data_IF_501009843996
#
_entry.id   IF_501009843996
#
_cell.length_a   1.000
_cell.length_b   1.000
_cell.length_c   1.000
_cell.angle_alpha   90.00
_cell.angle_beta   90.00
_cell.angle_gamma   90.00
#
_symmetry.space_group_name_H-M   'P 1'
#
loop_
_entity.id
_entity.type
_entity.pdbx_description
1 polymer ?
#
# COMPACT_ATOMS: atom_id res chain seq x y z
N UNK A 1 43.74 87.90 68.30
CA UNK A 1 42.54 88.11 67.30
C UNK A 1 42.73 86.90 66.73
N UNK A 2 41.17 86.10 66.75
CA UNK A 2 40.95 84.80 65.91
C UNK A 2 40.35 85.14 64.51
N UNK A 3 41.06 84.29 63.34
CA UNK A 3 40.41 84.10 62.46
C UNK A 3 39.91 82.86 62.29
N UNK A 4 38.58 83.08 62.04
CA UNK A 4 38.20 81.38 61.96
C UNK A 4 37.74 81.45 60.35
N UNK A 5 38.32 80.95 59.46
CA UNK A 5 37.53 80.65 57.93
C UNK A 5 36.72 79.51 58.19
N UNK A 6 35.71 79.74 57.42
CA UNK A 6 34.74 78.85 56.99
C UNK A 6 34.92 77.74 56.04
N UNK A 7 35.48 76.63 56.32
CA UNK A 7 34.87 75.31 55.60
C UNK A 7 33.98 74.75 55.38
N UNK A 8 32.86 76.00 54.60
CA UNK A 8 31.55 75.53 53.90
C UNK A 8 31.36 75.63 53.22
N UNK A 9 32.12 74.80 51.66
CA UNK A 9 31.27 75.15 50.52
C UNK A 9 31.65 74.04 49.38
N UNK A 10 31.67 72.74 49.84
CA UNK A 10 32.26 71.71 48.90
C UNK A 10 31.53 70.64 48.74
N UNK A 11 30.24 70.51 49.44
CA UNK A 11 29.58 69.69 49.11
C UNK A 11 28.35 68.99 47.79
N UNK A 12 28.22 69.65 47.59
CA UNK A 12 26.71 69.35 46.62
C UNK A 12 27.06 69.82 45.08
N UNK A 13 28.53 69.46 44.45
CA UNK A 13 28.76 69.21 43.23
C UNK A 13 28.54 67.68 43.13
N UNK A 14 28.60 66.88 43.71
CA UNK A 14 28.56 65.12 43.22
C UNK A 14 26.98 64.84 42.84
N UNK A 15 26.41 65.61 43.51
CA UNK A 15 24.72 65.06 43.94
C UNK A 15 24.17 65.33 42.18
N UNK A 16 24.48 65.91 41.67
CA UNK A 16 23.82 66.30 40.16
C UNK A 16 24.44 65.83 38.74
N UNK A 17 25.31 65.43 38.86
CA UNK A 17 25.76 64.51 37.80
C UNK A 17 25.90 62.61 37.69
N UNK A 18 25.69 62.30 38.71
CA UNK A 18 24.75 61.07 39.38
C UNK A 18 23.26 60.68 38.83
N UNK A 19 22.25 62.10 38.79
CA UNK A 19 21.41 61.95 38.42
C UNK A 19 20.84 62.15 36.84
N UNK A 20 21.62 63.09 36.14
CA UNK A 20 22.40 63.04 34.61
C UNK A 20 22.43 62.04 34.04
N UNK A 21 23.47 61.04 34.59
CA UNK A 21 23.95 59.57 34.28
C UNK A 21 22.72 58.53 34.31
N UNK A 22 22.29 58.63 34.82
CA UNK A 22 21.16 57.52 35.54
C UNK A 22 19.80 57.93 34.41
N UNK A 23 19.43 59.33 33.70
CA UNK A 23 18.56 59.49 32.69
C UNK A 23 19.27 59.18 31.50
N UNK A 24 20.56 59.88 30.71
CA UNK A 24 21.41 58.88 30.09
C UNK A 24 21.00 57.56 29.91
N UNK A 25 21.13 56.93 30.63
CA UNK A 25 21.61 55.40 30.32
C UNK A 25 19.75 54.77 30.36
N UNK A 26 19.06 55.60 30.76
CA UNK A 26 17.21 55.19 30.79
C UNK A 26 17.41 55.11 29.87
N UNK A 27 17.36 56.20 28.87
CA UNK A 27 16.88 56.35 27.64
C UNK A 27 17.69 55.72 26.67
N UNK A 28 18.74 55.32 26.80
CA UNK A 28 19.71 54.49 25.71
C UNK A 28 19.10 53.01 26.05
N UNK A 29 18.83 52.28 27.31
CA UNK A 29 18.11 50.98 27.45
C UNK A 29 16.93 51.07 27.09
N UNK A 30 16.04 52.28 27.23
CA UNK A 30 14.79 52.29 26.18
C UNK A 30 15.02 52.15 24.69
N UNK A 31 15.81 53.07 23.94
CA UNK A 31 16.01 52.78 22.72
C UNK A 31 16.14 51.26 22.28
N UNK A 32 17.39 50.76 23.28
CA UNK A 32 17.75 49.19 22.71
C UNK A 32 16.39 48.26 23.12
N UNK A 33 15.73 48.54 24.43
CA UNK A 33 14.43 47.90 24.07
C UNK A 33 13.52 47.69 23.35
N UNK A 34 13.14 49.01 22.56
CA UNK A 34 12.80 49.37 21.46
C UNK A 34 13.25 48.71 20.00
N UNK A 35 14.35 49.15 20.06
CA UNK A 35 14.85 48.02 18.47
C UNK A 35 15.10 46.46 19.16
N UNK A 36 15.23 46.09 20.05
CA UNK A 36 15.29 44.45 20.32
C UNK A 36 13.55 43.90 19.99
N UNK A 37 12.62 44.56 20.49
CA UNK A 37 10.90 44.34 20.14
C UNK A 37 10.78 44.09 18.82
N UNK A 38 11.14 45.24 18.23
CA UNK A 38 10.59 45.29 16.52
C UNK A 38 11.69 44.20 15.92
N UNK A 39 12.71 44.17 16.43
CA UNK A 39 13.42 42.62 15.90
C UNK A 39 12.80 41.42 16.24
N UNK A 40 12.10 41.49 17.47
CA UNK A 40 11.45 40.33 17.64
C UNK A 40 10.42 40.13 16.74
N UNK A 41 9.27 41.16 16.73
CA UNK A 41 7.80 41.13 16.08
C UNK A 41 8.34 41.23 14.33
N UNK A 42 9.64 41.33 14.25
CA UNK A 42 10.13 40.91 12.63
C UNK A 42 10.43 39.41 12.79
N UNK A 43 11.17 39.01 13.18
CA UNK A 43 11.03 37.75 12.97
C UNK A 43 10.05 37.07 13.65
N UNK A 44 9.05 36.67 15.00
CA UNK A 44 7.77 36.45 14.61
C UNK A 44 6.63 36.32 13.39
N UNK A 45 6.92 37.16 12.83
CA UNK A 45 6.29 37.71 11.54
C UNK A 45 6.38 37.02 10.68
N UNK A 46 8.04 37.11 10.46
CA UNK A 46 8.67 35.95 9.44
C UNK A 46 8.36 34.40 9.22
N UNK A 47 8.33 34.11 10.48
CA UNK A 47 8.40 32.63 11.15
C UNK A 47 6.92 32.69 11.00
N UNK A 48 5.79 33.31 11.41
CA UNK A 48 4.58 33.10 11.04
C UNK A 48 4.18 33.09 9.06
N UNK A 49 5.28 34.14 8.56
CA UNK A 49 4.86 33.84 6.86
C UNK A 49 5.36 32.49 6.65
N UNK A 50 6.94 31.83 6.80
CA UNK A 50 7.43 30.28 7.00
C UNK A 50 6.50 29.32 6.84
N UNK A 51 5.55 29.19 8.35
CA UNK A 51 4.66 28.56 8.70
C UNK A 51 3.27 28.46 7.98
N UNK A 52 2.86 29.77 7.53
CA UNK A 52 1.77 29.67 6.43
C UNK A 52 2.03 29.20 4.75
N UNK A 53 3.22 29.45 4.53
CA UNK A 53 3.73 28.81 3.38
C UNK A 53 3.64 27.05 3.07
N UNK A 54 4.60 26.88 4.37
CA UNK A 54 4.05 25.16 4.52
C UNK A 54 3.30 24.90 5.11
N UNK A 55 2.42 25.32 5.69
CA UNK A 55 0.77 24.79 5.60
C UNK A 55 0.00 24.91 4.29
N UNK A 56 -0.07 26.04 3.46
CA UNK A 56 -0.16 25.78 1.73
C UNK A 56 0.47 24.93 0.75
N UNK A 57 1.84 24.44 1.30
CA UNK A 57 2.44 23.41 0.70
C UNK A 57 1.82 22.23 0.98
N UNK A 58 2.00 22.27 2.00
CA UNK A 58 1.09 20.87 2.97
C UNK A 58 -0.18 20.58 2.16
N UNK A 59 -1.26 21.51 2.31
CA UNK A 59 -2.29 21.85 1.62
C UNK A 59 -2.84 21.32 0.21
N UNK A 60 -1.67 21.74 -0.31
CA UNK A 60 -1.01 21.53 -2.12
C UNK A 60 -1.14 20.17 -2.07
N UNK A 61 0.20 19.25 -1.59
CA UNK A 61 -0.07 18.22 -1.11
C UNK A 61 -1.02 17.31 -1.23
N UNK A 62 -1.46 17.70 -0.03
CA UNK A 62 -2.94 16.55 0.41
C UNK A 62 -3.75 16.32 -0.44
N UNK A 63 -4.21 17.83 -1.36
CA UNK A 63 -5.00 17.49 -2.36
C UNK A 63 -4.38 17.10 -3.95
N UNK A 64 -3.22 17.09 -4.19
CA UNK A 64 -2.61 16.27 -5.26
C UNK A 64 -2.55 14.64 -5.04
N UNK A 65 -2.65 14.79 -3.76
CA UNK A 65 -2.71 12.63 -2.78
C UNK A 65 -3.83 12.44 -2.98
N UNK A 66 -4.88 12.95 -3.13
CA UNK A 66 -6.05 12.87 -3.22
C UNK A 66 -6.62 12.76 -4.35
N UNK A 67 -5.50 13.66 -5.29
CA UNK A 67 -6.59 13.43 -6.82
C UNK A 67 -5.71 12.32 -7.68
N UNK A 68 -4.75 11.78 -7.19
CA UNK A 68 -3.76 10.89 -7.21
C UNK A 68 -4.60 9.47 -6.93
N UNK A 69 -4.94 9.69 -5.70
CA UNK A 69 -5.83 8.59 -5.00
C UNK A 69 -6.60 8.29 -5.88
N UNK A 70 -7.50 9.22 -6.03
CA UNK A 70 -9.06 9.00 -6.69
C UNK A 70 -8.56 8.36 -8.47
N UNK A 71 -7.58 8.71 -8.78
CA UNK A 71 -7.13 8.29 -10.57
C UNK A 71 -6.55 6.99 -10.58
N UNK A 72 -6.04 6.49 -9.27
CA UNK A 72 -5.62 5.01 -9.06
C UNK A 72 -6.70 4.51 -9.25
N UNK A 73 -7.92 4.60 -8.28
CA UNK A 73 -8.77 3.57 -7.55
C UNK A 73 -9.91 3.70 -9.22
N UNK A 74 -9.74 4.61 -9.89
CA UNK A 74 -10.82 4.93 -11.62
C UNK A 74 -9.91 4.06 -12.02
N UNK A 75 -8.95 3.73 -11.97
CA UNK A 75 -8.07 3.03 -13.03
C UNK A 75 -8.01 1.85 -12.39
N UNK A 76 -7.78 1.47 -11.38
CA UNK A 76 -8.63 -0.33 -10.72
C UNK A 76 -9.37 -0.30 -11.08
N UNK A 77 -10.29 -0.30 -11.10
CA UNK A 77 -11.62 -0.43 -11.13
C UNK A 77 -12.07 -0.56 -13.06
N UNK A 78 -11.59 0.60 -13.81
CA UNK A 78 -11.64 -0.01 -15.24
C UNK A 78 -10.75 -1.24 -15.49
N UNK A 79 -9.32 -1.30 -14.55
CA UNK A 79 -8.54 -2.62 -15.02
C UNK A 79 -9.73 -3.85 -14.46
N UNK A 80 -10.46 -3.76 -13.26
CA UNK A 80 -10.82 -4.96 -12.49
C UNK A 80 -12.21 -5.36 -13.67
N UNK A 81 -13.06 -4.30 -14.37
CA UNK A 81 -14.28 -4.79 -15.36
C UNK A 81 -13.18 -4.94 -16.35
N UNK A 82 -11.90 -4.39 -17.35
CA UNK A 82 -11.41 -5.50 -18.22
C UNK A 82 -11.06 -6.78 -17.69
N UNK A 83 -10.37 -6.88 -16.40
CA UNK A 83 -10.28 -8.51 -16.80
C UNK A 83 -11.44 -9.22 -16.39
N UNK A 84 -12.81 -8.71 -15.69
CA UNK A 84 -14.29 -9.62 -15.74
C UNK A 84 -14.20 -9.69 -17.06
N UNK A 85 -14.18 -8.71 -18.13
CA UNK A 85 -14.60 -8.70 -19.23
C UNK A 85 -13.96 -9.77 -20.55
N UNK A 86 -12.63 -9.86 -19.73
CA UNK A 86 -12.02 -10.86 -20.88
C UNK A 86 -12.24 -12.56 -19.98
N UNK A 87 -12.55 -12.37 -18.58
CA UNK A 87 -12.64 -13.98 -18.25
C UNK A 87 -14.39 -14.47 -18.37
N UNK A 88 -14.76 -13.25 -18.78
CA UNK A 88 -16.48 -13.62 -19.36
C UNK A 88 -16.58 -14.33 -20.71
N UNK A 89 -15.15 -13.59 -21.76
CA UNK A 89 -15.33 -14.23 -22.91
C UNK A 89 -14.46 -15.44 -23.17
N UNK A 90 -13.88 -15.30 -21.51
CA UNK A 90 -13.34 -16.84 -22.02
C UNK A 90 -13.97 -18.02 -21.66
N UNK A 91 -14.71 -17.51 -20.63
CA UNK A 91 -16.02 -18.81 -20.64
C UNK A 91 -17.11 -18.96 -21.80
N UNK A 92 -17.07 -17.80 -22.39
CA UNK A 92 -17.88 -18.52 -23.70
C UNK A 92 -17.20 -19.16 -25.00
N UNK A 93 -15.57 -19.07 -24.99
CA UNK A 93 -14.92 -20.02 -25.93
C UNK A 93 -14.45 -21.12 -25.47
N UNK A 94 -14.71 -21.39 -23.77
CA UNK A 94 -14.61 -22.73 -23.93
C UNK A 94 -16.05 -23.60 -23.24
N UNK A 95 -16.10 -24.29 -24.37
CA UNK A 95 -17.63 -25.29 -24.52
C UNK A 95 -17.35 -26.43 -22.87
N UNK A 96 -18.44 -26.18 -22.26
CA UNK A 96 -18.60 -27.12 -21.45
C UNK A 96 -18.18 -28.36 -22.06
N UNK A 97 -16.89 -28.91 -21.73
CA UNK A 97 -16.17 -30.02 -21.91
C UNK A 97 -17.74 -31.07 -20.62
N UNK A 98 -18.69 -31.58 -21.17
CA UNK A 98 -19.50 -32.59 -20.89
C UNK A 98 -18.67 -33.63 -20.61
N UNK A 99 -18.20 -34.38 -18.62
CA UNK A 99 -17.56 -35.23 -18.85
C UNK A 99 -19.09 -35.89 -19.11
N UNK A 100 -18.63 -36.79 -20.10
CA UNK A 100 -19.84 -38.33 -20.03
C UNK A 100 -18.99 -39.03 -18.79
N UNK A 101 -20.30 -38.95 -18.32
CA UNK A 101 -20.42 -40.34 -17.28
C UNK A 101 -20.29 -41.53 -18.32
N UNK A 102 -19.34 -42.36 -17.93
CA UNK A 102 -19.72 -43.63 -18.46
C UNK A 102 -21.17 -44.45 -18.44
N UNK A 103 -22.30 -44.37 -18.64
CA UNK A 103 -23.37 -44.97 -18.58
C UNK A 103 -23.23 -46.93 -18.90
N UNK A 104 -23.39 -47.06 -18.04
CA UNK A 104 -23.28 -49.14 -17.76
C UNK A 104 -24.76 -49.14 -18.92
N UNK A 105 -24.86 -49.44 -19.90
CA UNK A 105 -26.44 -50.01 -20.33
C UNK A 105 -25.92 -49.20 -21.68
N UNK A 106 -26.20 -49.93 -22.71
CA UNK A 106 -26.10 -49.87 -24.19
C UNK A 106 -25.00 -50.47 -25.11
N UNK A 107 -25.29 -51.78 -26.05
CA UNK A 107 -25.10 -52.56 -26.70
C UNK A 107 -24.48 -52.08 -28.54
N UNK A 108 -23.17 -51.37 -28.67
CA UNK A 108 -22.63 -51.38 -29.51
C UNK A 108 -21.97 -52.29 -30.00
N UNK A 109 -22.93 -52.91 -30.65
CA UNK A 109 -22.34 -53.48 -32.34
C UNK A 109 -21.49 -53.04 -32.86
N UNK A 110 -20.44 -53.16 -33.84
CA UNK A 110 -19.39 -53.36 -34.66
C UNK A 110 -18.22 -53.08 -34.67
N UNK A 111 -17.51 -54.15 -34.16
CA UNK A 111 -15.98 -54.53 -35.02
C UNK A 111 -15.46 -55.91 -33.74
N UNK A 112 -15.40 -56.71 -35.06
CA UNK A 112 -15.35 -58.13 -34.31
C UNK A 112 -14.20 -58.54 -33.73
N UNK A 113 -14.03 -58.27 -32.52
CA UNK A 113 -13.00 -58.90 -31.54
C UNK A 113 -13.87 -59.61 -30.49
N UNK A 114 -14.01 -61.09 -31.12
CA UNK A 114 -14.64 -61.81 -29.86
C UNK A 114 -14.21 -61.80 -28.35
N UNK A 115 -14.25 -61.13 -27.93
CA UNK A 115 -13.38 -60.81 -26.29
C UNK A 115 -14.13 -62.17 -25.11
N UNK A 116 -13.34 -62.70 -24.47
CA UNK A 116 -13.96 -63.61 -23.45
C UNK A 116 -12.99 -63.00 -22.18
N UNK A 117 -14.14 -62.78 -21.03
CA UNK A 117 -13.40 -61.74 -19.84
C UNK A 117 -12.85 -63.44 -19.12
N UNK A 118 -12.15 -63.13 -18.55
CA UNK A 118 -11.33 -64.49 -17.35
C UNK A 118 -12.38 -64.51 -16.03
N UNK A 119 -12.78 -65.50 -16.10
CA UNK A 119 -13.73 -65.94 -14.85
C UNK A 119 -12.84 -65.63 -13.67
N UNK A 120 -11.60 -65.82 -13.23
CA UNK A 120 -10.94 -65.87 -12.58
C UNK A 120 -10.32 -64.58 -12.07
N UNK A 121 -9.95 -63.48 -12.88
CA UNK A 121 -9.26 -62.07 -12.56
C UNK A 121 -10.51 -60.87 -13.17
N UNK A 122 -11.08 -61.50 -14.35
CA UNK A 122 -11.97 -60.35 -15.32
C UNK A 122 -10.82 -60.05 -16.02
N UNK A 123 -9.41 -60.23 -16.24
CA UNK A 123 -8.82 -59.65 -17.25
C UNK A 123 -9.64 -60.11 -18.49
N UNK A 124 -9.54 -59.13 -20.07
CA UNK A 124 -10.09 -58.96 -21.30
C UNK A 124 -8.98 -60.24 -21.71
N UNK A 125 -9.27 -61.19 -22.42
CA UNK A 125 -8.93 -62.10 -23.41
C UNK A 125 -9.40 -62.37 -24.50
N UNK A 126 -8.59 -62.78 -25.63
CA UNK A 126 -9.42 -62.65 -26.65
C UNK A 126 -9.90 -64.32 -27.23
N UNK A 127 -11.42 -64.26 -28.09
CA UNK A 127 -11.63 -65.36 -28.14
C UNK A 127 -10.59 -66.72 -29.05
N UNK A 128 -10.18 -67.61 -28.52
CA UNK A 128 -9.03 -68.24 -29.36
C UNK A 128 -7.98 -68.61 -28.10
N UNK A 129 -7.80 -67.67 -27.02
CA UNK A 129 -6.75 -68.15 -26.11
C UNK A 129 -7.32 -69.19 -25.06
N UNK A 130 -6.04 -70.18 -24.84
CA UNK A 130 -6.63 -71.20 -23.58
C UNK A 130 -6.37 -70.93 -22.50
N UNK A 131 -5.64 -69.44 -22.41
CA UNK A 131 -5.02 -68.99 -21.01
C UNK A 131 -5.57 -67.94 -20.90
N UNK A 132 -5.38 -67.18 -19.95
CA UNK A 132 -5.74 -65.63 -19.70
C UNK A 132 -4.35 -65.22 -19.55
N UNK A 133 -4.23 -64.15 -19.98
CA UNK A 133 -2.93 -63.40 -20.34
C UNK A 133 -2.32 -62.45 -18.79
N UNK A 134 -3.55 -62.17 -17.90
CA UNK A 134 -3.31 -61.45 -16.70
C UNK A 134 -3.19 -62.54 -15.63
N UNK A 135 -3.72 -63.59 -15.32
CA UNK A 135 -3.49 -64.75 -14.33
C UNK A 135 -2.79 -65.89 -14.48
N UNK A 136 -2.85 -66.32 -16.08
CA UNK A 136 -2.30 -67.53 -16.35
C UNK A 136 -3.86 -68.72 -16.24
N UNK A 137 -4.97 -68.53 -15.40
CA UNK A 137 -5.58 -69.89 -15.53
C UNK A 137 -6.13 -70.11 -16.68
N UNK A 138 -6.71 -70.87 -17.34
CA UNK A 138 -7.72 -71.98 -18.69
C UNK A 138 -8.85 -70.98 -18.72
N UNK A 139 -8.96 -70.51 -19.96
CA UNK A 139 -10.07 -70.12 -20.17
C UNK A 139 -10.96 -70.99 -20.66
N UNK A 140 -12.78 -70.80 -20.70
CA UNK A 140 -13.69 -71.84 -21.43
C UNK A 140 -13.11 -71.63 -22.98
N UNK A 141 -12.79 -72.47 -23.41
CA UNK A 141 -12.20 -72.58 -25.25
C UNK A 141 -13.75 -72.28 -25.90
N UNK A 142 -14.20 -71.28 -26.59
CA UNK A 142 -15.07 -71.32 -27.18
C UNK A 142 -15.46 -72.47 -28.56
N UNK A 143 -16.12 -73.75 -28.69
CA UNK A 143 -16.18 -75.06 -29.58
C UNK A 143 -15.92 -74.30 -30.94
N UNK A 144 -14.62 -74.00 -31.11
CA UNK A 144 -13.78 -74.17 -32.30
C UNK A 144 -14.33 -76.03 -32.97
N UNK A 145 -15.32 -76.45 -33.96
CA UNK A 145 -15.14 -77.80 -34.73
C UNK A 145 -14.86 -77.34 -35.81
N UNK A 146 -13.76 -77.73 -36.29
CA UNK A 146 -13.42 -78.19 -37.18
C UNK A 146 -11.89 -79.20 -37.22
#
# INVERSE_FOLDING_TARGET
MFRRSPLLGAAVVYGVSRAGAKRGMQREAERQQAMEFEYQRREAERERRRRDEERRRAEELEREKERVRRQVELEEREKAQARAAQQQQQYQQTPPQYVQQPTPGGPSTLAGADVVFCANCGYQCRQGDNFCSGCGSRLPQGNQRQ
#
